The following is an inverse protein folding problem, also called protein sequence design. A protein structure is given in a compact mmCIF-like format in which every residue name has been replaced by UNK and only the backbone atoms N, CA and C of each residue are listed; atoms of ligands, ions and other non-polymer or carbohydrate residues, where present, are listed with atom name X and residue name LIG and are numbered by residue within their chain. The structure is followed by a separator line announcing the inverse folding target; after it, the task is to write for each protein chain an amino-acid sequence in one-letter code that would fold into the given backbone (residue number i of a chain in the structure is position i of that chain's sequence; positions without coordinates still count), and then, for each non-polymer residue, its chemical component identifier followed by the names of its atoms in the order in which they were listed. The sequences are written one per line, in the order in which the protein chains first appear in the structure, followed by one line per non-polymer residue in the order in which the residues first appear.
data_IF_558114830029
#
_entry.id   IF_558114830029
#
_cell.length_a   1.000
_cell.length_b   1.000
_cell.length_c   1.000
_cell.angle_alpha   90.00
_cell.angle_beta   90.00
_cell.angle_gamma   90.00
#
_symmetry.space_group_name_H-M   'P 1'
#
loop_
_entity.id
_entity.type
_entity.pdbx_description
1 polymer ?
#
# COMPACT_ATOMS: atom_id res chain seq x y z
N UNK A 1 -2.65 -16.00 1.65
CA UNK A 1 -3.60 -15.46 0.50
C UNK A 1 -4.37 -14.09 0.52
N UNK A 2 -4.03 -13.54 -0.40
CA UNK A 2 -3.77 -11.93 -0.69
C UNK A 2 -3.96 -11.42 -1.79
N UNK A 3 -4.22 -11.86 -3.00
CA UNK A 3 -3.98 -12.09 -4.51
C UNK A 3 -5.28 -11.92 -4.89
N UNK A 4 -6.65 -11.73 -4.16
CA UNK A 4 -7.82 -12.39 -5.16
C UNK A 4 -8.85 -10.96 -4.46
N UNK A 5 -8.44 -10.31 -3.60
CA UNK A 5 -9.75 -8.88 -3.36
C UNK A 5 -9.42 -7.81 -3.98
N UNK A 6 -8.64 -8.14 -5.39
CA UNK A 6 -8.64 -6.73 -6.07
C UNK A 6 -10.10 -6.19 -7.32
N UNK A 7 -10.53 -7.31 -7.60
CA UNK A 7 -11.25 -7.38 -8.36
C UNK A 7 -12.51 -6.80 -8.57
N UNK A 8 -13.24 -6.52 -6.97
CA UNK A 8 -14.43 -6.02 -6.90
C UNK A 8 -14.81 -4.89 -6.88
N UNK A 9 -14.04 -4.16 -6.33
CA UNK A 9 -14.55 -2.46 -5.97
C UNK A 9 -14.37 -2.59 -4.16
N UNK A 10 -13.99 -3.81 -3.78
CA UNK A 10 -14.16 -3.51 -1.99
C UNK A 10 -12.38 -3.22 -1.96
N UNK A 11 -11.55 -1.98 -2.08
CA UNK A 11 -10.64 -1.91 -1.82
C UNK A 11 -10.65 -1.48 -0.48
N UNK A 12 -11.91 -1.83 0.29
CA UNK A 12 -11.90 -1.41 1.75
C UNK A 12 -11.91 -2.53 2.73
N UNK A 13 -12.30 -3.84 2.08
CA UNK A 13 -12.09 -5.29 2.09
C UNK A 13 -10.70 -5.60 1.93
N UNK A 14 -10.05 -5.41 0.92
CA UNK A 14 -8.66 -5.65 1.13
C UNK A 14 -7.81 -4.57 2.53
N UNK A 15 -8.45 -3.29 2.22
CA UNK A 15 -7.54 -2.40 3.33
C UNK A 15 -7.40 -2.84 4.31
N UNK A 16 -9.17 -3.38 5.06
CA UNK A 16 -9.44 -3.80 6.58
C UNK A 16 -7.81 -5.16 7.06
N UNK A 17 -8.03 -5.99 5.88
CA UNK A 17 -7.27 -7.22 6.08
C UNK A 17 -5.98 -6.77 6.20
N UNK A 18 -5.32 -6.33 5.27
CA UNK A 18 -4.22 -5.10 5.57
C UNK A 18 -4.04 -4.48 7.05
N UNK A 19 -4.68 -3.75 7.43
CA UNK A 19 -4.64 -3.02 9.30
C UNK A 19 -4.42 -3.67 9.67
N UNK A 20 -5.28 -4.96 10.24
CA UNK A 20 -5.41 -6.47 11.08
C UNK A 20 -3.51 -7.24 10.79
N UNK A 21 -3.25 -7.39 9.64
CA UNK A 21 -1.78 -8.04 9.88
C UNK A 21 -1.23 -7.05 10.07
N UNK A 22 -1.15 -5.85 10.10
CA UNK A 22 -0.28 -4.68 10.37
C UNK A 22 0.27 -4.46 11.93
N UNK A 23 -1.14 -5.06 12.58
CA UNK A 23 -1.24 -4.74 14.09
C UNK A 23 -0.32 -5.92 14.79
N UNK A 24 -0.34 -7.01 13.94
CA UNK A 24 0.24 -8.34 14.52
C UNK A 24 1.52 -8.36 14.13
N UNK A 25 2.27 -7.60 12.90
CA UNK A 25 3.77 -7.39 12.36
C UNK A 25 4.43 -6.80 11.80
N UNK A 26 4.21 -5.65 13.06
CA UNK A 26 4.96 -3.86 12.68
C UNK A 26 6.27 -3.66 11.73
N UNK A 27 6.81 -5.10 12.43
CA UNK A 27 8.56 -4.65 11.66
C UNK A 27 8.95 -5.76 10.85
N UNK A 28 8.08 -6.26 10.22
CA UNK A 28 8.21 -8.09 9.30
C UNK A 28 8.46 -6.58 7.89
N UNK A 29 9.00 -7.61 7.56
CA UNK A 29 9.69 -6.94 5.67
C UNK A 29 8.51 -7.04 4.95
N UNK A 30 7.33 -7.46 5.51
CA UNK A 30 5.98 -7.13 4.59
C UNK A 30 5.62 -6.10 4.94
N UNK A 31 5.64 -5.54 5.68
CA UNK A 31 5.13 -4.24 5.98
C UNK A 31 5.19 -3.06 5.04
N UNK A 32 6.25 -2.81 4.57
CA UNK A 32 6.82 -2.43 3.40
C UNK A 32 6.02 -2.64 1.90
N UNK A 33 6.23 -3.96 1.58
CA UNK A 33 5.90 -4.57 0.50
C UNK A 33 4.31 -4.22 0.55
N UNK A 34 3.62 -4.36 1.72
CA UNK A 34 2.04 -4.24 1.86
C UNK A 34 1.88 -2.67 1.27
N UNK A 35 2.34 -1.88 2.06
CA UNK A 35 1.89 -0.43 1.45
C UNK A 35 1.95 0.22 0.04
N UNK A 36 3.25 -0.69 -0.34
CA UNK A 36 3.58 -0.82 -1.54
C UNK A 36 2.43 -0.90 -2.62
N UNK A 37 2.28 -1.92 -2.08
CA UNK A 37 1.06 -2.45 -2.94
C UNK A 37 -0.33 -2.14 -2.48
N UNK A 38 -0.56 -1.48 -1.71
CA UNK A 38 -1.69 -0.83 -1.69
C UNK A 38 -2.30 0.50 -2.64
N UNK A 39 -0.91 1.27 -2.69
CA UNK A 39 -0.58 2.36 -3.28
C UNK A 39 -0.81 2.14 -4.62
N UNK A 40 0.01 1.05 -5.11
CA UNK A 40 0.07 0.81 -6.93
C UNK A 40 -1.73 0.10 -6.79
N UNK A 41 -1.98 -0.74 -5.77
CA UNK A 41 -3.71 -0.64 -6.30
C UNK A 41 -4.64 0.80 -6.45
N UNK A 42 -4.48 1.55 -5.60
CA UNK A 42 -5.18 2.77 -5.16
C UNK A 42 -5.18 3.45 -6.82
N UNK A 43 -3.34 3.61 -7.27
CA UNK A 43 -3.25 4.28 -8.67
C UNK A 43 -3.58 3.78 -9.63
N UNK A 44 -3.96 2.33 -9.45
CA UNK A 44 -4.27 1.61 -11.06
C UNK A 44 -5.89 1.32 -11.14
N UNK A 45 -6.47 1.83 -9.97
CA UNK A 45 -7.78 2.19 -10.03
C UNK A 45 -8.45 3.74 -10.08
N UNK A 46 -7.19 4.14 -10.59
CA UNK A 46 -7.95 5.87 -10.37
C UNK A 46 -8.09 6.87 -9.30
N UNK A 47 -8.05 6.13 -7.69
CA UNK A 47 -7.74 6.57 -7.08
C UNK A 47 -6.26 7.36 -6.43
N UNK A 48 -6.03 8.30 -7.45
CA UNK A 48 -4.52 7.92 -7.41
C UNK A 48 -4.40 9.84 -6.03
N UNK A 49 -5.48 10.45 -5.64
CA UNK A 49 -5.30 11.14 -4.28
C UNK A 49 -5.60 10.47 -2.77
N UNK A 50 -5.92 9.32 -3.07
CA UNK A 50 -5.40 8.21 -1.51
C UNK A 50 -4.33 7.69 -2.03
N UNK A 51 -4.05 6.77 -2.91
CA UNK A 51 -2.05 6.69 -3.22
C UNK A 51 -1.45 7.40 -3.27
N UNK A 52 -1.48 9.25 -3.50
CA UNK A 52 -0.58 10.02 -2.73
C UNK A 52 -0.17 10.09 -1.51
N UNK A 53 -1.11 10.27 -0.51
CA UNK A 53 -1.44 10.45 0.79
C UNK A 53 -1.03 9.41 1.22
N UNK A 54 -0.98 8.25 0.49
CA UNK A 54 -0.20 6.75 1.44
C UNK A 54 1.24 7.08 1.24
N UNK A 55 1.40 7.38 -0.01
CA UNK A 55 3.19 7.75 -0.76
C UNK A 55 3.72 8.91 0.03
N UNK A 56 2.98 9.77 0.79
CA UNK A 56 3.69 10.77 1.53
C UNK A 56 3.84 10.04 2.95
N UNK A 57 2.68 8.95 3.55
CA UNK A 57 3.07 8.79 4.30
C UNK A 57 3.93 7.52 4.64
N UNK A 58 3.79 6.53 3.49
CA UNK A 58 5.47 5.57 3.32
C UNK A 58 6.85 6.04 3.41
N UNK A 59 6.34 7.73 2.70
CA UNK A 59 7.94 8.06 2.49
C UNK A 59 8.41 8.85 4.35
N UNK A 60 8.00 9.21 5.19
CA UNK A 60 7.68 9.27 6.52
C UNK A 60 8.07 8.40 7.37
N UNK A 61 7.87 6.95 6.99
CA UNK A 61 7.56 5.93 7.53
C UNK A 61 8.81 5.01 7.09
N UNK A 62 9.31 5.05 5.97
CA UNK A 62 10.18 3.93 5.31
C UNK A 62 11.09 4.96 4.67
N UNK A 63 11.70 5.86 4.89
CA UNK A 63 12.58 7.03 4.35
C UNK A 63 14.12 5.81 3.73
N UNK A 64 14.26 4.96 3.98
CA UNK A 64 15.33 4.35 3.77
C UNK A 64 14.53 3.19 2.63
N UNK A 65 13.70 3.08 2.45
CA UNK A 65 13.31 1.67 1.79
C UNK A 65 13.61 1.58 0.34
N UNK A 66 14.11 0.70 -0.25
CA UNK A 66 14.35 0.32 -1.75
C UNK A 66 13.35 0.22 -2.11
N UNK A 67 12.04 0.24 -1.38
CA UNK A 67 10.30 0.13 -2.34
C UNK A 67 10.13 1.65 -3.07
N UNK A 68 11.05 2.57 -2.41
CA UNK A 68 10.37 4.22 -2.52
C UNK A 68 9.94 4.80 -4.30
N UNK A 69 11.18 4.14 -5.40
CA UNK A 69 11.19 4.42 -6.44
C UNK A 69 9.85 3.96 -7.34
N UNK A 70 9.36 2.69 -6.62
CA UNK A 70 8.03 2.06 -7.06
C UNK A 70 7.01 2.96 -6.75
N UNK A 71 7.02 3.31 -4.86
CA UNK A 71 6.16 4.31 -4.77
C UNK A 71 5.54 5.64 -5.17
N UNK A 72 6.70 6.04 -5.77
CA UNK A 72 7.00 7.34 -6.57
C UNK A 72 5.98 6.92 -8.09
N UNK A 73 6.73 6.19 -8.82
CA UNK A 73 6.19 5.46 -9.96
C UNK A 73 4.33 5.24 -10.04
N UNK A 74 4.03 4.95 -8.91
CA UNK A 74 2.97 4.97 -8.86
C UNK A 74 2.15 6.49 -8.47
N UNK A 75 2.21 6.84 -8.30
CA UNK A 75 1.56 8.18 -7.82
C UNK A 75 2.13 9.89 -8.59
N UNK A 76 2.67 9.52 -10.03
CA UNK A 76 3.42 10.23 -10.89
C UNK A 76 2.22 10.38 -11.54
#
# INVERSE_FOLDING_TARGET
MGRTALSRGDAAGALAALDTHAREFPKSQLAEEREVLAIQALASSGRVAEARRRAARFRTTFPKSPLMSIVDEATR
#
